data_IF_366149357502
#
_entry.id   IF_366149357502
#
_cell.length_a   1.000
_cell.length_b   1.000
_cell.length_c   1.000
_cell.angle_alpha   90.00
_cell.angle_beta   90.00
_cell.angle_gamma   90.00
#
_symmetry.space_group_name_H-M   'P 1'
#
loop_
_entity.id
_entity.type
_entity.pdbx_description
1 polymer ?
#
# COMPACT_ATOMS: atom_id res chain seq x y z
N UNK A 1 23.28 -1.10 1.22
CA UNK A 1 22.27 -2.24 1.47
C UNK A 1 21.95 -2.44 0.04
N UNK A 2 21.96 -3.48 -0.51
CA UNK A 2 21.64 -3.80 -1.79
C UNK A 2 20.32 -4.47 -1.19
N UNK A 3 19.07 -4.15 -2.02
CA UNK A 3 17.75 -4.70 -1.78
C UNK A 3 17.35 -5.48 -2.73
N UNK A 4 16.59 -6.65 -2.48
CA UNK A 4 16.79 -7.15 -3.72
C UNK A 4 14.59 -7.56 -3.81
N UNK A 5 14.37 -7.01 -4.48
CA UNK A 5 12.85 -7.64 -4.87
C UNK A 5 12.23 -9.08 -5.51
N UNK A 6 11.34 -9.88 -4.96
CA UNK A 6 11.78 -11.45 -4.99
C UNK A 6 10.11 -11.67 -5.41
N UNK A 7 9.08 -10.54 -4.95
CA UNK A 7 7.52 -11.10 -5.35
C UNK A 7 6.96 -9.51 -5.51
N UNK A 8 6.14 -9.62 -5.98
CA UNK A 8 5.00 -8.16 -6.21
C UNK A 8 4.04 -8.55 -6.69
N UNK A 9 2.64 -8.60 -5.81
CA UNK A 9 1.24 -8.99 -6.33
C UNK A 9 0.38 -8.19 -5.20
N UNK A 10 -0.81 -8.24 -5.82
CA UNK A 10 -2.20 -7.33 -5.41
C UNK A 10 -2.47 -8.10 -4.64
N UNK A 11 -3.17 -7.98 -3.37
CA UNK A 11 -4.24 -8.23 -2.88
C UNK A 11 -5.88 -7.49 -3.30
N UNK A 12 -6.35 -8.61 -3.87
CA UNK A 12 -7.53 -7.69 -4.67
C UNK A 12 -8.82 -7.61 -3.24
N UNK A 13 -9.46 -6.94 -3.49
CA UNK A 13 -11.13 -6.36 -2.68
C UNK A 13 -11.59 -7.44 -2.22
N UNK A 14 -11.94 -7.66 -1.52
CA UNK A 14 -13.06 -8.70 -1.24
C UNK A 14 -14.69 -8.68 -2.28
N UNK A 15 -15.09 -9.49 -2.93
CA UNK A 15 -16.17 -9.68 -3.86
C UNK A 15 -17.21 -9.19 -3.03
N UNK A 16 -17.67 -9.00 -1.76
CA UNK A 16 -18.29 -8.77 -0.48
C UNK A 16 -19.28 -7.05 -1.21
N UNK A 17 -18.23 -6.55 -1.34
CA UNK A 17 -18.41 -5.04 -1.66
C UNK A 17 -19.06 -4.80 -2.65
N UNK A 18 -20.21 -4.41 -2.94
CA UNK A 18 -21.00 -3.58 -3.98
C UNK A 18 -20.30 -2.75 -4.50
N UNK A 19 -19.96 -2.15 -5.96
CA UNK A 19 -19.19 -1.13 -5.83
C UNK A 19 -19.85 0.33 -5.46
N UNK A 20 -19.05 0.91 -5.14
CA UNK A 20 -19.48 2.42 -4.42
C UNK A 20 -18.33 3.86 -4.90
N UNK A 21 -18.40 4.65 -5.12
CA UNK A 21 -17.71 5.67 -4.98
C UNK A 21 -17.95 6.69 -3.71
N UNK A 22 -16.60 7.16 -2.69
CA UNK A 22 -16.92 7.47 -1.63
C UNK A 22 -16.01 8.95 -2.16
N UNK A 23 -16.82 9.86 -1.80
CA UNK A 23 -16.33 11.09 -2.80
C UNK A 23 -15.28 12.02 -1.58
N UNK A 24 -14.33 12.62 -1.80
CA UNK A 24 -14.19 13.37 -1.20
C UNK A 24 -14.27 14.69 -0.71
N UNK A 25 -13.70 14.29 0.97
CA UNK A 25 -13.97 15.50 1.89
C UNK A 25 -13.32 16.75 1.77
N UNK A 26 -14.16 17.93 2.26
CA UNK A 26 -13.05 19.13 2.12
C UNK A 26 -11.83 18.90 2.42
N UNK A 27 -11.21 18.21 3.49
CA UNK A 27 -10.10 17.94 4.04
C UNK A 27 -9.06 17.01 3.09
N UNK A 28 -9.83 16.25 2.80
CA UNK A 28 -9.04 15.06 1.58
C UNK A 28 -8.66 16.41 0.21
N UNK A 29 -9.49 16.81 -0.10
CA UNK A 29 -9.49 18.08 -1.40
C UNK A 29 -8.01 18.93 -0.83
N UNK A 30 -7.95 19.62 0.28
CA UNK A 30 -7.18 20.27 1.05
C UNK A 30 -5.66 19.40 1.34
N UNK A 31 -5.73 18.17 1.22
CA UNK A 31 -4.44 17.10 1.80
C UNK A 31 -3.44 17.72 0.37
N UNK A 32 -2.41 17.10 0.69
CA UNK A 32 -1.20 16.93 -0.11
C UNK A 32 -1.53 15.79 -1.02
N UNK A 33 -1.38 15.79 -2.19
CA UNK A 33 -2.07 14.04 -2.84
C UNK A 33 -0.05 13.41 -3.35
N UNK A 34 -0.04 12.76 -2.08
CA UNK A 34 1.18 11.72 -2.26
C UNK A 34 0.68 10.76 -0.92
N UNK A 35 1.70 9.57 -1.27
CA UNK A 35 1.98 8.72 -0.25
C UNK A 35 2.79 9.07 1.13
N UNK A 36 2.43 8.80 2.12
CA UNK A 36 3.05 8.86 3.42
C UNK A 36 3.91 7.76 3.50
N UNK A 37 5.26 7.33 3.20
CA UNK A 37 5.97 6.53 3.75
C UNK A 37 6.45 6.37 5.19
N UNK A 38 6.10 5.14 5.66
CA UNK A 38 6.14 4.88 7.08
C UNK A 38 7.15 3.30 7.06
N UNK A 39 8.66 3.42 8.01
CA UNK A 39 9.23 2.26 7.86
C UNK A 39 8.64 1.37 9.71
N UNK A 40 8.53 0.29 9.72
CA UNK A 40 8.90 -0.99 10.72
C UNK A 40 10.01 -1.50 10.83
N UNK A 41 10.80 -1.56 11.73
CA UNK A 41 11.83 -2.71 11.75
C UNK A 41 11.51 -3.50 13.26
N UNK A 42 11.73 -4.45 12.98
CA UNK A 42 11.20 -5.82 13.57
C UNK A 42 12.67 -6.79 14.15
N UNK A 43 13.08 -7.31 15.37
CA UNK A 43 14.02 -8.13 15.39
C UNK A 43 13.51 -9.51 15.29
N UNK A 44 14.10 -10.57 15.18
CA UNK A 44 13.56 -12.01 15.17
C UNK A 44 13.48 -12.38 16.35
N UNK A 45 12.04 -13.63 16.57
CA UNK A 45 11.55 -14.10 15.51
C UNK A 45 10.43 -13.13 14.66
N UNK A 46 10.37 -13.05 13.89
CA UNK A 46 9.21 -12.29 12.86
C UNK A 46 7.88 -13.52 12.22
N UNK A 47 6.54 -13.15 11.80
CA UNK A 47 5.80 -14.04 10.99
C UNK A 47 6.59 -13.66 9.76
N UNK A 48 6.11 -15.39 8.98
CA UNK A 48 6.40 -15.49 7.47
C UNK A 48 5.39 -14.23 6.90
N UNK A 49 6.07 -14.57 5.51
CA UNK A 49 5.59 -13.68 5.05
C UNK A 49 3.91 -14.18 4.66
N UNK A 50 3.94 -15.20 4.51
CA UNK A 50 2.56 -15.77 4.09
C UNK A 50 1.64 -15.62 4.99
N UNK A 51 2.21 -15.46 6.73
CA UNK A 51 1.28 -15.25 7.74
C UNK A 51 1.14 -13.30 7.77
N UNK A 52 1.90 -12.66 7.50
CA UNK A 52 1.69 -10.92 7.41
C UNK A 52 0.48 -10.77 5.86
N UNK A 53 0.55 -11.62 4.71
CA UNK A 53 -0.57 -11.25 4.05
C UNK A 53 -1.85 -11.92 4.23
N UNK A 54 -1.82 -12.86 4.53
CA UNK A 54 -2.86 -13.41 5.25
C UNK A 54 -3.66 -12.64 6.08
N UNK A 55 -2.97 -12.01 6.95
CA UNK A 55 -3.77 -11.04 7.91
C UNK A 55 -3.82 -9.70 7.48
N UNK A 56 -2.86 -9.55 6.53
CA UNK A 56 -3.53 -8.21 5.64
C UNK A 56 -4.98 -8.47 4.87
N UNK A 57 -4.60 -9.30 3.98
CA UNK A 57 -6.52 -10.14 3.02
C UNK A 57 -7.56 -9.64 4.22
N UNK A 58 -7.42 -10.52 5.82
CA UNK A 58 -8.70 -10.68 6.55
C UNK A 58 -8.50 -9.26 7.41
N UNK A 59 -7.67 -8.15 7.22
CA UNK A 59 -8.20 -6.64 7.86
C UNK A 59 -8.62 -5.95 6.49
N UNK A 60 -8.04 -6.11 5.44
CA UNK A 60 -8.48 -5.12 4.38
C UNK A 60 -10.11 -5.44 3.96
N UNK A 61 -10.80 -6.01 4.49
CA UNK A 61 -11.89 -6.83 4.48
C UNK A 61 -12.92 -6.20 5.55
N UNK A 62 -12.15 -5.05 6.44
CA UNK A 62 -12.73 -4.21 7.61
C UNK A 62 -12.33 -2.77 7.18
N UNK A 63 -11.35 -2.68 6.10
CA UNK A 63 -10.89 -1.37 5.60
C UNK A 63 -10.76 -1.24 4.20
N UNK A 64 -11.85 -1.45 3.40
CA UNK A 64 -12.16 -1.18 1.97
C UNK A 64 -11.61 -0.24 0.98
N UNK A 65 -11.55 1.10 1.54
CA UNK A 65 -11.14 2.43 1.53
C UNK A 65 -9.58 2.34 1.20
N UNK A 66 -8.61 1.20 2.02
CA UNK A 66 -7.53 1.27 1.54
C UNK A 66 -7.14 0.43 0.04
N UNK A 67 -8.65 -0.28 -0.50
CA UNK A 67 -8.22 -1.22 -1.59
C UNK A 67 -8.50 -0.49 -2.99
N UNK A 68 -8.99 1.34 -2.82
CA UNK A 68 -9.76 1.74 -3.61
C UNK A 68 -8.71 2.26 -4.61
N UNK A 69 -9.28 2.69 -5.57
CA UNK A 69 -8.46 3.44 -6.92
C UNK A 69 -8.97 4.94 -6.60
N UNK A 70 -8.09 5.81 -6.43
CA UNK A 70 -8.74 7.35 -7.06
C UNK A 70 -9.12 7.58 -7.80
N UNK A 71 -10.44 8.19 -8.15
CA UNK A 71 -10.96 8.10 -9.76
C UNK A 71 -11.92 9.56 -9.37
N UNK A 72 -12.90 9.97 -10.30
CA UNK A 72 -13.86 10.79 -10.09
C UNK A 72 -15.28 10.46 -10.25
N UNK A 73 -16.29 11.21 -9.35
CA UNK A 73 -17.81 10.53 -9.21
C UNK A 73 -18.33 11.19 -10.07
N UNK A 74 -20.00 10.51 -10.44
CA UNK A 74 -20.70 11.21 -11.76
C UNK A 74 -21.06 12.30 -11.66
N UNK A 75 -20.37 13.10 -10.81
CA UNK A 75 -20.77 14.66 -10.66
C UNK A 75 -18.80 15.23 -11.16
N UNK A 76 -18.02 14.77 -11.51
CA UNK A 76 -16.47 15.01 -12.19
C UNK A 76 -16.03 15.43 -10.57
N UNK A 77 -16.19 14.93 -9.65
CA UNK A 77 -15.03 15.58 -8.21
C UNK A 77 -14.70 14.21 -7.81
N UNK A 78 -13.36 14.83 -7.31
CA UNK A 78 -12.26 13.58 -7.13
C UNK A 78 -13.11 12.23 -5.84
N UNK A 79 -12.89 11.26 -5.99
CA UNK A 79 -13.29 10.34 -5.38
C UNK A 79 -12.95 9.04 -5.15
N UNK A 80 -13.25 8.11 -4.04
CA UNK A 80 -12.60 6.86 -3.91
C UNK A 80 -13.48 5.77 -4.48
N UNK A 81 -12.93 4.91 -5.74
CA UNK A 81 -13.55 3.94 -6.06
C UNK A 81 -13.37 2.38 -5.37
N UNK A 82 -14.41 2.27 -4.57
CA UNK A 82 -14.02 1.03 -4.03
C UNK A 82 -14.46 -0.43 -4.72
N UNK A 83 -14.16 -1.81 -4.36
CA UNK A 83 -14.91 -2.81 -4.67
C UNK A 83 -14.81 -2.99 -6.01
N UNK A 84 -14.05 -2.53 -7.17
CA UNK A 84 -13.81 -2.72 -8.23
C UNK A 84 -12.64 -3.63 -8.25
N UNK A 85 -12.94 -4.21 -9.69
CA UNK A 85 -11.72 -5.66 -10.28
C UNK A 85 -10.35 -5.05 -10.25
N UNK A 86 -10.27 -3.56 -10.85
CA UNK A 86 -9.19 -2.66 -10.66
C UNK A 86 -8.46 -2.34 -9.65
N UNK A 87 -9.01 -2.43 -8.37
CA UNK A 87 -8.37 -2.13 -7.11
C UNK A 87 -7.95 -3.16 -5.84
N UNK A 88 -7.43 -2.94 -5.22
CA UNK A 88 -6.29 -3.70 -4.23
C UNK A 88 -5.07 -2.90 -3.62
N UNK A 89 -4.58 -3.56 -2.92
CA UNK A 89 -3.50 -3.41 -1.88
C UNK A 89 -2.14 -4.10 -2.97
N UNK A 90 -1.33 -3.31 -3.29
CA UNK A 90 0.03 -3.92 -3.55
C UNK A 90 1.13 -4.44 -1.87
N UNK A 91 1.93 -5.21 -2.77
CA UNK A 91 2.56 -6.24 -1.77
C UNK A 91 3.50 -6.80 -2.42
N UNK A 92 4.80 -5.68 -1.79
CA UNK A 92 6.30 -6.33 -2.93
C UNK A 92 7.10 -6.94 -1.35
N UNK A 93 7.06 -8.02 -1.50
CA UNK A 93 8.67 -8.39 -0.68
C UNK A 93 9.92 -8.37 -1.65
N UNK A 94 10.46 -8.01 -0.18
CA UNK A 94 12.20 -8.48 -1.09
C UNK A 94 13.32 -9.00 0.09
N UNK A 95 14.50 -8.49 -0.27
CA UNK A 95 15.67 -9.50 0.80
C UNK A 95 16.82 -8.77 0.60
N UNK A 96 18.08 -8.77 1.54
CA UNK A 96 18.60 -7.81 2.12
C UNK A 96 19.69 -9.19 2.49
N UNK A 97 20.87 -9.04 1.54
CA UNK A 97 22.03 -9.83 1.80
C UNK A 97 22.81 -9.76 3.16
N UNK A 98 22.30 -8.96 4.26
CA UNK A 98 22.99 -8.06 5.86
C UNK A 98 21.99 -7.91 6.44
N UNK A 99 22.83 -8.19 8.08
CA UNK A 99 21.44 -7.86 8.96
C UNK A 99 21.41 -6.44 9.56
N UNK A 100 20.07 -6.55 10.17
CA UNK A 100 19.33 -5.46 9.88
C UNK A 100 19.91 -4.88 11.23
N UNK A 101 21.04 -5.23 11.94
CA UNK A 101 21.69 -4.35 13.01
C UNK A 101 22.82 -3.62 12.68
N UNK A 102 23.08 -3.87 11.39
CA UNK A 102 24.16 -3.47 10.07
C UNK A 102 24.01 -2.26 9.95
N UNK A 103 22.58 -1.84 9.96
CA UNK A 103 21.93 -0.73 9.62
C UNK A 103 21.16 0.06 9.91
N UNK A 104 21.36 -0.31 11.53
CA UNK A 104 21.06 1.04 12.62
C UNK A 104 21.72 1.44 12.60
N UNK A 105 21.32 2.78 13.31
CA UNK A 105 19.92 3.24 12.90
C UNK A 105 19.80 3.28 11.81
N UNK A 106 18.31 2.90 11.11
CA UNK A 106 17.95 3.41 9.85
C UNK A 106 17.66 5.26 9.68
N UNK A 107 18.55 5.58 8.21
CA UNK A 107 18.93 7.08 8.22
C UNK A 107 18.34 7.33 6.74
N UNK A 108 17.36 8.46 6.15
CA UNK A 108 16.64 8.33 5.10
C UNK A 108 17.80 8.19 4.30
N UNK A 109 17.20 7.39 3.49
CA UNK A 109 18.12 7.36 2.01
C UNK A 109 17.75 7.39 0.62
N UNK A 110 18.34 7.68 -0.53
CA UNK A 110 17.19 7.68 -1.53
C UNK A 110 16.99 6.07 -2.19
N UNK A 111 17.74 5.32 -1.64
CA UNK A 111 17.30 4.05 -2.56
C UNK A 111 15.79 3.47 -1.74
N UNK A 112 15.25 3.81 -0.57
CA UNK A 112 13.81 3.75 -0.16
C UNK A 112 12.95 4.08 -1.26
N UNK A 113 13.76 4.88 -2.25
CA UNK A 113 12.45 5.18 -3.26
C UNK A 113 12.20 4.03 -4.10
N UNK A 114 12.66 2.99 -4.04
CA UNK A 114 12.67 1.45 -4.92
C UNK A 114 11.57 0.51 -4.09
N UNK A 115 11.27 0.76 -2.78
CA UNK A 115 10.19 0.59 -1.84
C UNK A 115 8.94 1.05 -1.98
N UNK A 116 8.95 2.07 -2.97
CA UNK A 116 7.74 3.33 -3.15
C UNK A 116 6.95 2.77 -4.47
N UNK A 117 5.82 2.73 -4.67
CA UNK A 117 4.84 2.64 -5.88
C UNK A 117 5.96 3.77 -7.10
N UNK A 118 5.23 3.73 -8.13
CA UNK A 118 6.23 4.77 -9.19
C UNK A 118 4.87 5.95 -8.93
N UNK A 119 5.45 7.24 -8.55
CA UNK A 119 4.38 8.13 -8.43
C UNK A 119 3.62 8.77 -9.27
N UNK A 120 4.06 8.12 -10.87
CA UNK A 120 3.55 8.84 -12.21
C UNK A 120 2.74 8.07 -12.42
N UNK A 121 2.36 6.41 -12.19
CA UNK A 121 1.47 5.66 -12.81
C UNK A 121 0.90 4.82 -11.25
N UNK A 122 0.65 5.59 -10.15
CA UNK A 122 -0.05 4.84 -8.71
C UNK A 122 -1.51 4.92 -9.00
N UNK A 123 -2.04 3.97 -9.40
CA UNK A 123 -3.45 3.89 -9.58
C UNK A 123 -4.10 3.00 -8.00
N UNK A 124 -3.10 3.21 -7.39
CA UNK A 124 -3.54 2.44 -5.98
C UNK A 124 -3.67 3.12 -5.09
N UNK A 125 -4.26 3.46 -3.98
CA UNK A 125 -4.22 3.96 -2.38
C UNK A 125 -2.99 3.05 -2.10
N UNK A 126 -1.65 3.68 -1.71
CA UNK A 126 -1.00 2.37 -0.60
C UNK A 126 -1.98 2.79 1.15
#
# INVERSE_FOLDING_TARGET
MEVKVTNSSIILTSPIFHPSDVPFTIFDRFALNYHIAVLYAFTPPTSTNVGIISGLSKTLVHFPTLTANISTDSRGRPSLTVGRPDGGALVVEATVSSKLEDHLPLTPSPIFRLLHPDVNDAKHLL
#
